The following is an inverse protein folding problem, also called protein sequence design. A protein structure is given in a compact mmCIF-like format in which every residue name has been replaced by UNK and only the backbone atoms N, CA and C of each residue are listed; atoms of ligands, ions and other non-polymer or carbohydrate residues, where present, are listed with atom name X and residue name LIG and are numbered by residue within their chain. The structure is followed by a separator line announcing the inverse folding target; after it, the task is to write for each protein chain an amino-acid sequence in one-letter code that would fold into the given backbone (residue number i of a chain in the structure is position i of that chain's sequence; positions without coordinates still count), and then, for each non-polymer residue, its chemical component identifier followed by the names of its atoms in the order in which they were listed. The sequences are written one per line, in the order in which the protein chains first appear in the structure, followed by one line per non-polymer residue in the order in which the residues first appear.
data_IF_919440405494
#
_entry.id   IF_919440405494
#
_cell.length_a   1.000
_cell.length_b   1.000
_cell.length_c   1.000
_cell.angle_alpha   90.00
_cell.angle_beta   90.00
_cell.angle_gamma   90.00
#
_symmetry.space_group_name_H-M   'P 1'
#
loop_
_entity.id
_entity.type
_entity.pdbx_description
1 polymer ?
#
# COMPACT_ATOMS: atom_id res chain seq x y z
N UNK A 1 4.93 -21.29 1.12
CA UNK A 1 3.55 -21.35 1.42
C UNK A 1 2.64 -22.58 0.86
N UNK A 2 1.81 -22.89 2.05
CA UNK A 2 1.28 -23.97 1.79
C UNK A 2 0.18 -23.87 0.35
N UNK A 3 0.02 -24.87 -0.69
CA UNK A 3 -0.75 -24.78 -1.75
C UNK A 3 -2.18 -23.86 -0.94
N UNK A 4 -3.13 -23.39 -1.80
CA UNK A 4 -4.49 -22.94 -1.22
C UNK A 4 -5.33 -23.85 -2.42
N UNK A 5 -5.01 -24.13 -3.55
CA UNK A 5 -6.10 -25.07 -4.34
C UNK A 5 -5.83 -26.32 -3.81
N UNK A 6 -6.99 -26.79 -3.84
CA UNK A 6 -7.47 -28.37 -4.09
C UNK A 6 -6.50 -29.58 -4.35
N UNK A 7 -5.95 -30.62 -3.35
CA UNK A 7 -4.92 -31.57 -3.73
C UNK A 7 -5.08 -31.64 -5.35
N UNK A 8 -4.30 -31.50 -6.50
CA UNK A 8 -4.21 -32.22 -7.48
C UNK A 8 -4.68 -31.37 -8.37
N UNK A 9 -5.35 -30.32 -8.33
CA UNK A 9 -6.04 -29.21 -9.03
C UNK A 9 -4.53 -28.06 -9.00
N UNK A 10 -4.97 -27.36 -10.57
CA UNK A 10 -4.53 -25.77 -10.94
C UNK A 10 -4.59 -24.52 -9.96
N UNK A 11 -3.05 -24.48 -9.42
CA UNK A 11 -3.39 -23.44 -8.30
C UNK A 11 -3.18 -22.07 -9.01
N UNK A 12 -2.76 -21.72 -10.42
CA UNK A 12 -3.11 -20.69 -10.99
C UNK A 12 -3.49 -20.67 -12.49
N UNK A 13 -3.87 -19.58 -12.91
CA UNK A 13 -4.47 -19.07 -14.01
C UNK A 13 -3.93 -17.93 -14.63
N UNK A 14 -2.68 -17.79 -15.27
CA UNK A 14 -1.99 -16.49 -15.44
C UNK A 14 -1.21 -16.40 -14.49
N UNK A 15 -1.15 -14.74 -13.95
CA UNK A 15 -0.61 -14.16 -12.74
C UNK A 15 -1.51 -14.29 -11.58
N UNK A 16 -2.67 -15.24 -11.32
CA UNK A 16 -4.16 -15.19 -10.68
C UNK A 16 -3.93 -16.12 -9.89
N UNK A 17 -3.75 -16.41 -8.88
CA UNK A 17 -3.99 -17.69 -7.75
C UNK A 17 -4.81 -17.73 -7.53
N UNK A 18 -5.61 -18.98 -7.68
CA UNK A 18 -6.87 -20.01 -7.88
C UNK A 18 -6.81 -20.35 -6.51
N UNK A 19 -7.48 -20.02 -4.98
CA UNK A 19 -7.47 -20.66 -4.03
C UNK A 19 -8.93 -21.90 -4.19
N UNK A 20 -9.22 -22.71 -3.39
CA UNK A 20 -10.26 -23.38 -2.77
C UNK A 20 -10.87 -22.04 -2.18
N UNK A 21 -12.46 -22.43 -2.07
CA UNK A 21 -13.51 -23.35 -3.20
C UNK A 21 -13.33 -22.56 -4.31
N UNK A 22 -12.53 -21.74 -5.07
CA UNK A 22 -12.50 -21.67 -6.38
C UNK A 22 -11.52 -22.55 -7.53
N UNK A 23 -12.17 -22.95 -8.46
CA UNK A 23 -11.65 -23.69 -9.07
C UNK A 23 -11.87 -23.55 -10.94
N UNK A 24 -10.75 -24.09 -11.25
CA UNK A 24 -10.59 -23.37 -12.96
C UNK A 24 -10.61 -25.14 -14.23
N UNK A 25 -11.24 -26.20 -12.80
CA UNK A 25 -11.28 -27.53 -13.37
C UNK A 25 -12.71 -27.80 -12.93
N UNK A 26 -13.42 -29.26 -13.48
CA UNK A 26 -14.11 -30.00 -12.68
C UNK A 26 -13.69 -30.76 -11.81
N UNK A 27 -14.59 -30.58 -10.60
CA UNK A 27 -14.01 -31.45 -9.44
C UNK A 27 -13.04 -30.84 -8.40
N UNK A 28 -12.71 -29.56 -9.04
CA UNK A 28 -11.82 -28.81 -8.78
C UNK A 28 -12.15 -27.42 -7.28
N UNK A 29 -13.51 -27.33 -8.17
CA UNK A 29 -14.05 -26.12 -7.37
C UNK A 29 -14.90 -26.62 -6.63
N UNK A 30 -15.89 -25.73 -5.47
CA UNK A 30 -17.38 -26.39 -5.01
C UNK A 30 -17.65 -25.51 -5.78
N UNK A 31 -19.49 -25.64 -6.03
CA UNK A 31 -20.26 -26.04 -7.05
C UNK A 31 -20.49 -24.17 -6.63
N UNK A 32 -21.05 -23.82 -8.24
CA UNK A 32 -21.05 -22.43 -8.16
C UNK A 32 -19.73 -21.68 -8.49
N UNK A 33 -18.20 -22.24 -8.17
CA UNK A 33 -16.74 -21.87 -7.77
C UNK A 33 -16.46 -21.79 -8.98
N UNK A 34 -16.69 -22.09 -10.32
CA UNK A 34 -16.06 -22.67 -10.93
C UNK A 34 -15.73 -21.05 -11.67
N UNK A 35 -14.39 -21.02 -12.24
CA UNK A 35 -13.92 -19.90 -13.28
C UNK A 35 -13.76 -20.36 -14.09
N UNK A 36 -13.60 -19.82 -15.38
CA UNK A 36 -13.23 -19.89 -16.69
C UNK A 36 -11.50 -19.31 -16.91
N UNK A 37 -10.79 -19.78 -17.36
CA UNK A 37 -9.55 -19.54 -17.63
C UNK A 37 -9.29 -19.62 -18.99
N UNK A 38 -8.98 -18.67 -19.72
CA UNK A 38 -8.90 -18.64 -21.20
C UNK A 38 -7.57 -19.31 -21.72
N UNK A 39 -7.56 -19.96 -22.95
CA UNK A 39 -6.80 -20.74 -23.61
C UNK A 39 -5.29 -20.24 -23.61
N UNK A 40 -5.60 -18.96 -23.75
CA UNK A 40 -4.43 -17.53 -23.89
C UNK A 40 -3.31 -17.90 -22.38
N UNK A 41 -4.10 -18.43 -21.44
CA UNK A 41 -3.46 -18.60 -19.81
C UNK A 41 -3.43 -17.11 -19.49
N UNK A 42 -4.33 -16.14 -19.89
CA UNK A 42 -3.68 -14.72 -19.55
C UNK A 42 -4.97 -14.28 -18.49
N UNK A 43 -6.54 -14.68 -19.21
CA UNK A 43 -7.26 -14.18 -18.32
C UNK A 43 -8.58 -14.95 -17.96
N UNK A 44 -8.99 -14.36 -16.59
CA UNK A 44 -9.44 -15.27 -16.05
C UNK A 44 -11.01 -14.39 -15.75
N UNK A 45 -12.19 -15.61 -16.04
CA UNK A 45 -13.62 -14.52 -15.47
C UNK A 45 -14.32 -15.71 -14.83
N UNK A 46 -15.26 -15.06 -14.34
CA UNK A 46 -16.54 -15.03 -13.37
C UNK A 46 -17.41 -16.48 -14.22
N UNK A 47 -16.95 -17.76 -14.41
CA UNK A 47 -17.62 -18.64 -15.11
C UNK A 47 -17.31 -18.14 -16.66
N UNK A 48 -18.98 -18.05 -17.81
CA UNK A 48 -18.39 -17.73 -18.99
C UNK A 48 -19.30 -16.00 -18.60
N UNK A 49 -18.60 -15.44 -18.03
CA UNK A 49 -19.54 -13.55 -17.94
C UNK A 49 -17.94 -12.91 -18.92
N UNK A 50 -18.56 -11.25 -18.74
CA UNK A 50 -17.20 -10.49 -19.03
C UNK A 50 -16.65 -10.03 -18.26
N UNK A 51 -16.60 -10.51 -16.75
CA UNK A 51 -15.94 -9.98 -15.32
C UNK A 51 -14.64 -10.65 -15.35
N UNK A 52 -13.79 -9.74 -15.46
CA UNK A 52 -12.54 -10.20 -15.64
C UNK A 52 -11.71 -10.50 -13.93
N UNK A 53 -11.44 -11.51 -13.55
CA UNK A 53 -11.23 -11.79 -12.28
C UNK A 53 -9.34 -10.67 -12.18
N UNK A 54 -9.25 -10.39 -11.46
CA UNK A 54 -7.86 -10.07 -11.60
C UNK A 54 -7.00 -10.24 -10.13
N UNK A 55 -8.26 -10.51 -9.09
CA UNK A 55 -7.25 -10.92 -7.10
C UNK A 55 -8.35 -11.81 -6.63
N UNK A 56 -8.42 -12.87 -5.86
CA UNK A 56 -9.15 -13.79 -4.71
C UNK A 56 -8.46 -13.66 -3.91
N UNK A 57 -8.97 -13.06 -2.54
CA UNK A 57 -8.63 -12.82 -1.47
C UNK A 57 -9.56 -13.49 -0.44
N UNK A 58 -8.79 -14.78 -0.08
CA UNK A 58 -9.53 -15.20 0.96
C UNK A 58 -9.35 -14.92 2.25
N UNK A 59 -8.97 -14.30 2.94
CA UNK A 59 -8.94 -13.53 4.31
C UNK A 59 -9.51 -12.68 4.46
N UNK A 60 -9.79 -11.84 3.07
CA UNK A 60 -11.08 -10.72 3.28
C UNK A 60 -12.15 -11.11 2.82
N UNK A 61 -12.56 -12.09 2.01
CA UNK A 61 -13.78 -12.50 1.52
C UNK A 61 -13.94 -11.92 0.17
N UNK A 62 -12.84 -11.15 -0.84
CA UNK A 62 -13.05 -9.85 -1.72
C UNK A 62 -12.73 -11.00 -3.19
N UNK A 63 -13.44 -10.56 -3.96
CA UNK A 63 -12.72 -10.59 -5.41
C UNK A 63 -12.61 -9.10 -6.08
N UNK A 64 -11.49 -8.65 -6.64
CA UNK A 64 -11.29 -7.65 -7.28
C UNK A 64 -11.55 -8.32 -9.24
N UNK A 65 -11.95 -7.30 -9.53
CA UNK A 65 -12.40 -7.93 -11.20
C UNK A 65 -12.74 -6.62 -11.89
N UNK A 66 -12.62 -6.69 -12.78
CA UNK A 66 -12.63 -5.46 -14.01
C UNK A 66 -14.02 -6.04 -14.93
N UNK A 67 -14.81 -4.52 -14.87
CA UNK A 67 -16.27 -4.16 -15.31
C UNK A 67 -16.41 -3.77 -16.68
N UNK A 68 -17.27 -3.74 -17.78
CA UNK A 68 -17.29 -2.64 -18.94
C UNK A 68 -18.50 -2.10 -18.33
N UNK A 69 -18.42 -0.58 -19.11
CA UNK A 69 -19.16 0.77 -18.40
C UNK A 69 -20.18 1.02 -19.70
N UNK A 70 -21.55 0.94 -19.40
CA UNK A 70 -22.05 1.72 -20.68
C UNK A 70 -21.84 2.86 -20.62
N UNK A 71 -22.50 3.27 -22.18
CA UNK A 71 -22.12 4.78 -22.43
C UNK A 71 -23.34 5.10 -23.80
N UNK A 72 -23.93 6.03 -23.26
CA UNK A 72 -24.88 6.71 -24.34
C UNK A 72 -24.59 8.31 -24.90
N UNK A 73 -24.06 8.19 -26.33
CA UNK A 73 -23.12 8.93 -27.21
C UNK A 73 -24.01 9.77 -28.31
N UNK A 74 -24.33 10.91 -28.30
CA UNK A 74 -24.46 11.51 -29.37
C UNK A 74 -23.80 12.09 -30.85
N UNK A 75 -24.24 12.87 -31.78
CA UNK A 75 -23.61 13.47 -32.79
C UNK A 75 -24.31 14.67 -32.60
N UNK A 76 -23.88 16.03 -33.41
CA UNK A 76 -23.93 17.27 -32.66
C UNK A 76 -25.55 17.45 -33.29
N UNK A 77 -26.15 16.78 -34.20
CA UNK A 77 -27.94 16.75 -34.09
C UNK A 77 -28.24 15.91 -33.35
N UNK A 78 -28.31 15.90 -31.77
CA UNK A 78 -28.50 14.54 -31.22
C UNK A 78 -28.78 13.09 -31.98
N UNK A 79 -28.25 12.67 -33.00
CA UNK A 79 -28.58 11.21 -33.02
C UNK A 79 -27.88 10.36 -32.70
N UNK A 80 -28.37 9.71 -32.12
CA UNK A 80 -27.29 8.16 -31.66
C UNK A 80 -26.14 7.96 -32.32
N UNK A 81 -24.79 7.59 -31.84
CA UNK A 81 -23.51 7.16 -32.55
C UNK A 81 -23.57 5.59 -32.62
N UNK A 82 -23.15 5.25 -33.57
CA UNK A 82 -22.90 3.90 -34.08
C UNK A 82 -22.06 3.06 -33.19
N UNK A 83 -21.88 3.55 -32.06
CA UNK A 83 -20.85 2.79 -30.95
C UNK A 83 -21.99 2.83 -29.50
N UNK A 84 -22.73 3.42 -29.79
CA UNK A 84 -23.90 3.44 -28.31
C UNK A 84 -24.35 2.19 -27.72
N UNK A 85 -24.15 2.31 -26.76
CA UNK A 85 -24.66 1.30 -25.78
C UNK A 85 -25.69 1.45 -24.73
N UNK A 86 -26.08 2.23 -24.49
CA UNK A 86 -27.15 2.77 -23.79
C UNK A 86 -27.55 1.56 -22.76
N UNK A 87 -27.47 0.57 -22.92
CA UNK A 87 -27.95 -0.25 -21.84
C UNK A 87 -26.88 -1.38 -21.75
N UNK A 88 -26.33 -1.63 -20.53
CA UNK A 88 -25.54 -2.83 -20.28
C UNK A 88 -25.83 -3.87 -18.85
N UNK A 89 -26.16 -4.77 -19.36
CA UNK A 89 -26.75 -6.10 -18.75
C UNK A 89 -25.96 -7.18 -18.15
N UNK A 90 -25.63 -7.83 -17.63
CA UNK A 90 -24.87 -9.48 -17.31
C UNK A 90 -25.15 -9.63 -16.14
N UNK A 91 -25.23 -10.91 -15.70
CA UNK A 91 -24.96 -11.88 -14.33
C UNK A 91 -23.51 -12.26 -13.88
N UNK A 92 -23.72 -12.20 -12.37
CA UNK A 92 -22.37 -12.21 -12.21
C UNK A 92 -22.65 -14.08 -11.95
N UNK A 93 -23.56 -14.45 -12.18
CA UNK A 93 -23.54 -16.36 -12.22
C UNK A 93 -25.03 -16.39 -13.09
N UNK A 94 -25.75 -17.42 -13.42
CA UNK A 94 -26.84 -17.50 -14.29
C UNK A 94 -27.80 -17.89 -13.26
N UNK A 95 -27.34 -18.51 -12.36
CA UNK A 95 -27.87 -19.26 -11.11
C UNK A 95 -28.21 -18.39 -9.80
N UNK A 96 -29.25 -18.77 -9.40
CA UNK A 96 -29.87 -17.76 -8.23
C UNK A 96 -29.45 -17.79 -7.08
N UNK A 97 -28.82 -18.87 -7.18
CA UNK A 97 -27.56 -19.38 -5.65
C UNK A 97 -26.40 -19.00 -6.10
N UNK A 98 -26.54 -18.15 -6.95
CA UNK A 98 -24.73 -17.36 -7.32
C UNK A 98 -23.81 -16.99 -5.86
N UNK A 99 -22.50 -17.91 -5.60
CA UNK A 99 -22.16 -17.25 -4.53
C UNK A 99 -21.51 -15.55 -4.61
N UNK A 100 -21.40 -15.31 -5.76
CA UNK A 100 -21.57 -13.35 -5.87
C UNK A 100 -22.36 -12.72 -6.11
N UNK A 101 -21.71 -11.62 -5.26
CA UNK A 101 -22.14 -10.43 -4.80
C UNK A 101 -21.62 -9.08 -5.03
N UNK A 102 -21.67 -7.94 -5.38
CA UNK A 102 -21.30 -6.63 -5.39
C UNK A 102 -21.26 -6.37 -4.46
N UNK A 103 -20.03 -6.06 -3.93
CA UNK A 103 -19.93 -5.04 -2.45
C UNK A 103 -20.28 -3.66 -2.51
N UNK A 104 -21.16 -3.12 -1.71
CA UNK A 104 -21.67 -2.92 -1.80
C UNK A 104 -20.95 -1.48 -0.68
N UNK A 105 -19.77 -1.94 -0.35
CA UNK A 105 -19.23 -1.33 0.88
C UNK A 105 -18.26 -0.57 0.48
N UNK A 106 -17.65 -1.32 -1.16
CA UNK A 106 -16.57 -0.96 -1.39
C UNK A 106 -16.58 -0.57 -3.22
N UNK A 107 -17.69 -0.67 -3.37
CA UNK A 107 -18.20 0.07 -4.69
C UNK A 107 -19.22 1.33 -4.63
N UNK A 108 -19.18 2.19 -5.54
CA UNK A 108 -19.47 3.19 -5.83
C UNK A 108 -20.62 3.02 -7.55
N UNK A 109 -21.52 3.43 -7.69
CA UNK A 109 -22.64 3.76 -9.18
C UNK A 109 -21.75 5.08 -9.54
N UNK A 110 -21.58 5.13 -10.81
CA UNK A 110 -21.15 6.51 -11.11
C UNK A 110 -21.97 6.55 -12.23
N UNK A 111 -22.21 7.62 -12.70
CA UNK A 111 -22.34 8.47 -14.07
C UNK A 111 -21.99 9.52 -14.32
N UNK A 112 -21.54 9.79 -15.39
CA UNK A 112 -20.34 10.66 -16.18
C UNK A 112 -20.92 11.41 -17.56
N UNK A 113 -20.90 12.72 -17.22
CA UNK A 113 -21.72 13.42 -18.22
C UNK A 113 -22.35 14.65 -17.66
N UNK A 114 -22.81 15.43 -18.95
CA UNK A 114 -23.71 16.65 -18.49
C UNK A 114 -25.05 15.84 -19.06
N UNK A 115 -26.26 16.02 -18.56
CA UNK A 115 -27.69 15.56 -19.59
C UNK A 115 -27.66 14.24 -19.09
N UNK A 116 -27.30 13.52 -18.47
CA UNK A 116 -26.54 12.61 -18.31
C UNK A 116 -28.30 12.09 -16.71
N UNK A 117 -29.05 10.84 -17.50
CA UNK A 117 -29.73 10.27 -16.79
C UNK A 117 -29.02 8.76 -16.27
N UNK A 118 -28.65 7.86 -15.13
CA UNK A 118 -28.39 6.42 -14.72
C UNK A 118 -28.88 5.96 -13.90
N UNK A 119 -29.25 5.21 -14.12
CA UNK A 119 -30.27 4.24 -13.16
C UNK A 119 -29.56 2.29 -13.15
N UNK A 120 -29.19 1.89 -12.05
CA UNK A 120 -28.61 0.86 -11.34
C UNK A 120 -29.62 0.06 -10.94
N UNK A 121 -30.28 -1.25 -11.55
CA UNK A 121 -31.22 -1.82 -10.62
C UNK A 121 -31.09 -3.26 -10.78
N UNK A 122 -31.61 -4.25 -10.32
CA UNK A 122 -32.07 -5.48 -10.98
C UNK A 122 -33.03 -5.78 -11.78
N UNK A 123 -33.34 -7.22 -12.35
CA UNK A 123 -33.52 -7.38 -13.28
C UNK A 123 -35.40 -7.09 -13.32
N UNK A 124 -35.90 -7.32 -12.27
CA UNK A 124 -37.29 -6.67 -12.71
C UNK A 124 -37.68 -5.60 -11.78
N UNK A 125 -36.75 -4.89 -11.83
CA UNK A 125 -36.63 -3.42 -11.78
C UNK A 125 -37.55 -3.05 -10.06
N UNK A 126 -37.29 -4.19 -8.92
CA UNK A 126 -37.89 -3.63 -7.80
C UNK A 126 -37.36 -3.06 -6.73
N UNK A 127 -35.90 -2.69 -7.29
CA UNK A 127 -35.04 -2.25 -6.30
C UNK A 127 -33.80 -2.23 -7.29
N UNK A 128 -33.36 -0.80 -7.04
CA UNK A 128 -32.25 0.21 -7.44
C UNK A 128 -31.19 1.18 -7.31
N UNK A 129 -30.31 2.11 -7.50
CA UNK A 129 -30.06 3.34 -7.40
C UNK A 129 -30.01 3.97 -8.77
N UNK A 130 -30.17 5.36 -8.47
CA UNK A 130 -30.14 6.09 -9.74
C UNK A 130 -29.06 7.30 -9.32
N UNK A 131 -28.72 7.88 -10.57
CA UNK A 131 -27.47 8.89 -10.63
C UNK A 131 -28.22 10.09 -11.82
N UNK A 132 -27.99 11.13 -11.40
CA UNK A 132 -28.44 12.23 -12.64
C UNK A 132 -27.67 13.58 -12.30
N UNK A 133 -26.89 13.57 -13.88
CA UNK A 133 -25.89 14.47 -13.81
C UNK A 133 -26.62 15.64 -14.94
N UNK A 134 -26.16 17.19 -14.18
CA UNK A 134 -27.39 18.22 -15.28
C UNK A 134 -25.92 18.91 -15.42
N UNK A 135 -25.59 19.77 -16.10
CA UNK A 135 -25.34 20.92 -16.74
C UNK A 135 -25.16 21.46 -18.10
N UNK A 136 -25.09 22.91 -18.33
CA UNK A 136 -25.27 22.99 -19.80
C UNK A 136 -24.31 24.18 -20.50
N UNK A 137 -22.75 24.16 -19.14
CA UNK A 137 -21.68 25.22 -19.27
C UNK A 137 -20.82 24.20 -19.22
N UNK A 138 -19.61 24.37 -19.60
CA UNK A 138 -18.24 23.17 -19.02
C UNK A 138 -17.35 24.05 -18.11
N UNK A 139 -17.70 25.51 -17.79
CA UNK A 139 -17.38 26.27 -16.62
C UNK A 139 -17.62 25.93 -15.37
N UNK A 140 -18.69 25.10 -15.24
CA UNK A 140 -19.73 24.71 -14.11
C UNK A 140 -18.84 23.63 -13.67
N UNK A 141 -18.18 22.54 -14.59
CA UNK A 141 -17.52 21.63 -14.38
C UNK A 141 -16.27 21.59 -13.27
N UNK A 142 -16.04 21.08 -12.27
CA UNK A 142 -14.96 21.30 -11.17
C UNK A 142 -14.44 19.68 -11.26
N UNK A 143 -13.00 19.64 -11.11
CA UNK A 143 -11.99 18.59 -10.69
C UNK A 143 -12.57 18.65 -9.13
N UNK A 144 -12.91 17.09 -9.09
CA UNK A 144 -12.65 16.24 -7.33
C UNK A 144 -14.09 16.68 -7.22
N UNK A 145 -15.30 17.08 -7.92
CA UNK A 145 -16.35 17.20 -6.98
C UNK A 145 -17.54 16.18 -8.30
N UNK A 146 -17.61 14.74 -7.56
CA UNK A 146 -19.11 14.38 -8.21
C UNK A 146 -20.32 14.12 -7.51
N UNK A 147 -20.69 15.45 -7.60
CA UNK A 147 -22.15 15.63 -6.36
C UNK A 147 -23.52 15.86 -7.51
N UNK A 148 -23.26 16.09 -9.28
CA UNK A 148 -24.38 16.12 -10.03
C UNK A 148 -24.12 16.97 -11.11
N UNK A 149 -22.84 17.53 -11.23
CA UNK A 149 -22.43 18.50 -12.15
C UNK A 149 -21.10 17.93 -13.06
N UNK A 150 -21.48 17.32 -14.16
CA UNK A 150 -20.23 16.41 -14.99
C UNK A 150 -19.96 14.85 -14.35
N UNK A 151 -20.34 14.93 -13.24
CA UNK A 151 -20.33 13.64 -12.28
C UNK A 151 -21.23 13.53 -11.53
N UNK A 152 -22.08 12.41 -11.44
CA UNK A 152 -22.75 11.79 -10.07
C UNK A 152 -22.22 10.51 -9.51
N UNK A 153 -22.13 10.45 -8.00
CA UNK A 153 -21.79 9.28 -7.88
C UNK A 153 -22.95 8.53 -6.91
N UNK A 154 -23.60 7.53 -6.24
CA UNK A 154 -24.78 6.42 -5.57
C UNK A 154 -23.97 5.61 -4.91
N UNK A 155 -24.78 4.78 -3.72
CA UNK A 155 -24.64 4.04 -3.00
C UNK A 155 -25.38 3.01 -3.87
N UNK A 156 -24.28 1.79 -3.77
CA UNK A 156 -25.50 0.59 -4.49
C UNK A 156 -26.26 -0.04 -3.48
N UNK A 157 -27.00 -1.02 -3.39
CA UNK A 157 -28.06 -1.44 -2.39
C UNK A 157 -27.14 -2.57 -2.32
N UNK A 158 -27.50 -3.48 -0.82
CA UNK A 158 -26.98 -4.45 -0.54
C UNK A 158 -27.54 -5.72 -1.51
N UNK A 159 -27.12 -7.20 -2.03
CA UNK A 159 -27.31 -8.41 -2.01
C UNK A 159 -27.59 -7.89 -3.67
N UNK A 160 -27.18 -6.57 -4.37
CA UNK A 160 -27.27 -7.10 -5.79
C UNK A 160 -26.14 -8.01 -6.15
N UNK A 161 -26.58 -9.25 -7.28
CA UNK A 161 -25.99 -10.07 -7.62
C UNK A 161 -25.67 -10.18 -9.27
N UNK A 162 -26.30 -8.78 -9.93
CA UNK A 162 -26.39 -8.78 -11.02
C UNK A 162 -25.98 -7.52 -11.74
N UNK A 163 -25.35 -6.65 -12.94
CA UNK A 163 -25.30 -5.52 -13.13
C UNK A 163 -26.44 -5.25 -14.67
N UNK A 164 -27.33 -4.51 -14.28
CA UNK A 164 -28.15 -3.41 -15.08
C UNK A 164 -28.33 -2.27 -15.16
N UNK A 165 -27.66 -1.83 -15.86
CA UNK A 165 -27.40 -0.36 -16.26
C UNK A 165 -28.00 0.36 -17.34
N UNK A 166 -28.89 0.90 -16.96
CA UNK A 166 -29.42 2.07 -18.21
C UNK A 166 -28.83 3.70 -17.97
N UNK A 167 -28.61 3.91 -19.08
CA UNK A 167 -28.48 5.23 -19.63
C UNK A 167 -29.35 5.95 -20.33
N UNK A 168 -29.72 7.17 -19.80
CA UNK A 168 -30.94 8.02 -20.77
C UNK A 168 -29.92 9.59 -20.86
N UNK A 169 -30.57 10.41 -21.92
CA UNK A 169 -30.37 11.70 -21.68
C UNK A 169 -31.27 12.59 -21.82
N UNK A 170 -31.82 14.12 -21.73
CA UNK A 170 -32.63 14.69 -21.65
C UNK A 170 -32.80 15.41 -22.70
N UNK A 171 -32.24 16.08 -23.14
CA UNK A 171 -31.87 16.56 -24.35
C UNK A 171 -30.83 16.03 -25.62
N UNK A 172 -30.52 14.56 -26.07
CA UNK A 172 -29.83 14.27 -26.58
C UNK A 172 -28.72 14.66 -26.88
N UNK A 173 -27.70 15.32 -25.66
CA UNK A 173 -26.64 15.81 -25.33
C UNK A 173 -26.57 17.12 -26.71
N UNK A 174 -27.24 17.53 -27.18
CA UNK A 174 -27.38 18.86 -28.30
C UNK A 174 -26.92 20.15 -27.44
N UNK A 175 -27.28 20.46 -26.13
CA UNK A 175 -26.80 21.66 -25.42
C UNK A 175 -25.71 21.64 -24.90
N UNK A 176 -25.07 19.98 -25.09
CA UNK A 176 -23.65 20.26 -24.54
C UNK A 176 -22.69 19.71 -25.11
N UNK A 177 -23.09 18.95 -26.46
CA UNK A 177 -22.41 18.17 -26.98
C UNK A 177 -20.47 18.59 -27.56
N UNK A 178 -20.49 20.38 -27.48
CA UNK A 178 -19.19 20.58 -27.76
C UNK A 178 -18.40 20.62 -26.93
N UNK A 179 -18.75 19.99 -25.55
CA UNK A 179 -17.74 19.79 -24.49
C UNK A 179 -17.69 18.25 -23.81
N UNK A 180 -19.26 17.76 -23.83
CA UNK A 180 -19.41 16.86 -23.62
C UNK A 180 -20.56 15.45 -24.25
N UNK A 181 -19.92 14.73 -25.79
CA UNK A 181 -21.05 14.14 -26.87
C UNK A 181 -21.18 12.88 -26.32
N UNK A 182 -21.06 12.32 -24.91
CA UNK A 182 -21.37 11.57 -24.36
C UNK A 182 -21.69 11.02 -23.16
N UNK A 183 -22.35 10.22 -22.34
CA UNK A 183 -22.39 10.39 -21.20
C UNK A 183 -22.15 8.67 -20.79
N UNK A 184 -21.60 8.15 -19.48
CA UNK A 184 -21.09 6.82 -18.96
C UNK A 184 -21.43 6.39 -17.69
N UNK A 185 -22.06 5.63 -17.43
CA UNK A 185 -22.21 4.48 -16.52
C UNK A 185 -21.92 3.44 -16.41
N UNK A 186 -21.14 3.81 -14.77
CA UNK A 186 -20.60 2.13 -14.49
C UNK A 186 -20.16 1.68 -12.84
N UNK A 187 -19.79 0.45 -12.45
CA UNK A 187 -19.51 0.52 -10.51
C UNK A 187 -18.04 0.94 -10.91
N UNK A 188 -17.22 1.22 -10.01
CA UNK A 188 -16.00 1.10 -9.32
C UNK A 188 -16.03 1.13 -8.20
N UNK A 189 -14.35 0.29 -7.97
CA UNK A 189 -13.98 0.58 -6.45
C UNK A 189 -14.40 2.25 -5.94
N UNK A 190 -14.14 2.62 -4.60
CA UNK A 190 -14.05 3.94 -4.01
C UNK A 190 -12.42 4.42 -4.46
N UNK A 191 -11.83 3.57 -4.30
CA UNK A 191 -10.37 3.99 -4.14
C UNK A 191 -9.90 4.18 -5.64
N UNK A 192 -10.47 3.99 -6.31
CA UNK A 192 -9.98 3.19 -7.74
C UNK A 192 -10.59 4.87 -8.75
N UNK A 193 -11.33 5.05 -8.44
CA UNK A 193 -12.02 6.31 -9.56
C UNK A 193 -12.19 7.57 -8.46
N UNK A 194 -11.76 8.42 -9.39
CA UNK A 194 -11.67 10.10 -8.93
C UNK A 194 -12.33 10.67 -9.80
N UNK A 195 -12.88 11.85 -10.16
CA UNK A 195 -13.25 12.69 -10.68
C UNK A 195 -12.47 13.95 -11.20
N UNK A 196 -11.78 13.91 -12.42
CA UNK A 196 -10.93 14.90 -12.56
C UNK A 196 -11.34 16.16 -13.76
N UNK A 197 -13.16 16.10 -13.72
CA UNK A 197 -13.85 17.60 -14.61
C UNK A 197 -13.79 17.27 -15.55
N UNK A 198 -13.37 18.31 -16.75
CA UNK A 198 -13.71 18.24 -17.99
C UNK A 198 -13.33 17.19 -18.86
N UNK A 199 -11.71 17.10 -18.49
CA UNK A 199 -10.65 15.35 -18.89
C UNK A 199 -11.78 14.57 -19.08
N UNK A 200 -12.60 14.35 -18.19
CA UNK A 200 -13.10 13.10 -18.12
C UNK A 200 -14.59 13.04 -19.51
N UNK A 201 -15.09 13.97 -19.55
CA UNK A 201 -16.24 14.06 -20.62
C UNK A 201 -15.91 14.36 -21.69
N UNK A 202 -14.44 14.75 -22.37
CA UNK A 202 -14.02 14.62 -23.95
C UNK A 202 -13.67 13.65 -24.72
N UNK A 203 -14.21 13.87 -26.03
CA UNK A 203 -13.63 12.56 -26.76
C UNK A 203 -12.72 11.84 -26.87
N UNK A 204 -11.72 12.33 -26.65
CA UNK A 204 -10.53 11.79 -26.27
C UNK A 204 -10.21 10.95 -25.13
N UNK A 205 -10.51 11.39 -24.00
CA UNK A 205 -10.94 10.78 -22.92
C UNK A 205 -11.85 9.77 -23.47
N UNK A 206 -12.93 9.37 -23.78
CA UNK A 206 -14.14 8.46 -24.73
C UNK A 206 -12.51 7.26 -25.84
N UNK A 207 -11.95 7.51 -26.10
CA UNK A 207 -11.12 6.86 -26.97
C UNK A 207 -10.40 5.97 -26.43
N UNK A 208 -9.44 6.49 -25.31
CA UNK A 208 -8.82 6.22 -24.36
C UNK A 208 -9.34 5.22 -23.05
N UNK A 209 -10.39 5.40 -22.49
CA UNK A 209 -11.16 4.89 -21.64
C UNK A 209 -12.42 4.08 -22.04
N UNK A 210 -13.37 4.35 -22.96
CA UNK A 210 -14.58 3.82 -23.52
C UNK A 210 -14.15 2.71 -23.89
N UNK A 211 -13.08 2.11 -24.92
CA UNK A 211 -12.90 -0.06 -24.14
C UNK A 211 -12.12 0.12 -23.20
N UNK A 212 -12.45 0.92 -22.17
CA UNK A 212 -11.84 0.41 -20.32
C UNK A 212 -12.82 -0.47 -19.74
N UNK A 213 -11.60 -0.71 -18.89
CA UNK A 213 -12.90 -1.69 -17.63
C UNK A 213 -12.53 -0.95 -16.43
N UNK A 214 -13.52 -0.74 -15.59
CA UNK A 214 -13.64 -0.18 -14.37
C UNK A 214 -13.48 -1.77 -13.33
N UNK A 215 -12.63 -0.93 -12.70
CA UNK A 215 -12.23 -1.87 -11.19
C UNK A 215 -13.25 -2.01 -10.01
N UNK A 216 -13.61 -3.01 -10.45
CA UNK A 216 -14.54 -3.42 -8.88
C UNK A 216 -14.62 -4.69 -8.22
N UNK A 217 -15.10 -4.41 -6.72
CA UNK A 217 -14.39 -5.79 -6.07
C UNK A 217 -16.20 -6.59 -6.08
N UNK A 218 -16.51 -7.53 -5.81
CA UNK A 218 -17.01 -8.59 -5.29
C UNK A 218 -16.64 -9.23 -3.95
N UNK A 219 -18.01 -9.21 -3.53
CA UNK A 219 -18.11 -10.53 -1.97
C UNK A 219 -18.37 -11.28 -2.75
N UNK A 220 -18.13 -12.68 -2.03
CA UNK A 220 -18.71 -13.90 -2.47
C UNK A 220 -18.88 -14.85 -0.79
N UNK A 221 -19.78 -15.53 -1.29
CA UNK A 221 -19.88 -16.63 0.21
C UNK A 221 -20.93 -17.77 -0.74
N UNK A 222 -20.48 -18.79 0.72
CA UNK A 222 -20.97 -20.38 0.93
C UNK A 222 -22.67 -20.45 1.34
N UNK A 223 -23.19 -20.54 0.08
CA UNK A 223 -24.67 -21.04 0.10
C UNK A 223 -25.60 -19.52 0.15
N UNK A 224 -26.65 -20.11 0.67
CA UNK A 224 -27.67 -19.30 0.94
C UNK A 224 -28.46 -18.73 2.68
N UNK A 225 -27.67 -19.68 3.48
CA UNK A 225 -28.18 -19.97 5.03
C UNK A 225 -27.19 -19.49 6.09
N UNK A 226 -27.55 -18.97 7.28
CA UNK A 226 -26.83 -18.35 8.41
C UNK A 226 -25.59 -19.23 8.32
N UNK A 227 -24.16 -18.98 8.90
CA UNK A 227 -23.49 -19.47 9.39
C UNK A 227 -23.61 -20.72 11.04
N UNK A 228 -25.09 -20.47 11.81
CA UNK A 228 -25.44 -21.07 12.62
C UNK A 228 -26.25 -22.32 12.14
N UNK A 229 -27.13 -21.82 11.01
CA UNK A 229 -27.48 -22.60 10.28
C UNK A 229 -26.60 -24.14 9.29
N UNK A 230 -25.57 -23.53 8.69
CA UNK A 230 -24.76 -23.83 8.46
C UNK A 230 -24.47 -25.34 8.84
N UNK A 231 -23.91 -24.78 10.62
CA UNK A 231 -23.28 -25.68 11.37
C UNK A 231 -24.33 -26.91 11.80
N UNK A 232 -25.58 -27.08 11.53
CA UNK A 232 -26.50 -28.15 11.65
C UNK A 232 -26.56 -29.41 10.86
N UNK A 233 -25.97 -28.64 9.08
CA UNK A 233 -25.71 -29.61 8.47
C UNK A 233 -24.26 -30.36 7.85
N UNK A 234 -23.89 -31.00 9.10
CA UNK A 234 -22.07 -31.45 9.26
C UNK A 234 -21.56 -31.80 7.70
N UNK A 235 -22.69 -32.66 6.77
CA UNK A 235 -22.37 -33.19 5.21
C UNK A 235 -21.69 -32.03 4.49
N UNK A 236 -22.55 -30.61 4.83
CA UNK A 236 -21.85 -29.87 3.43
C UNK A 236 -21.76 -28.26 4.05
N UNK A 237 -21.63 -28.55 5.44
CA UNK A 237 -20.57 -27.38 6.03
C UNK A 237 -19.18 -27.41 5.80
N UNK A 238 -19.33 -26.32 5.01
CA UNK A 238 -17.80 -25.91 3.78
C UNK A 238 -16.47 -25.78 5.24
N UNK A 239 -16.83 -25.46 6.30
CA UNK A 239 -15.77 -25.03 6.93
C UNK A 239 -14.82 -26.34 7.89
N UNK A 240 -13.27 -26.63 7.45
CA UNK A 240 -12.40 -27.31 8.00
C UNK A 240 -12.25 -27.33 9.50
N UNK A 241 -11.62 -28.25 10.49
CA UNK A 241 -11.03 -28.10 11.28
C UNK A 241 -9.88 -27.04 12.00
N UNK A 242 -10.29 -26.31 12.84
CA UNK A 242 -8.99 -25.34 13.26
C UNK A 242 -9.62 -23.70 12.21
N UNK A 243 -11.26 -23.93 11.58
CA UNK A 243 -11.56 -22.62 11.17
C UNK A 243 -12.95 -22.55 11.74
N UNK A 244 -13.90 -21.35 11.74
CA UNK A 244 -14.69 -20.54 11.80
C UNK A 244 -15.81 -20.03 10.74
N UNK A 245 -17.00 -19.99 11.02
CA UNK A 245 -17.83 -19.18 10.24
C UNK A 245 -18.18 -18.08 10.56
N UNK A 246 -18.32 -17.18 9.52
CA UNK A 246 -19.05 -16.15 9.76
C UNK A 246 -20.11 -15.39 8.70
N UNK A 247 -21.22 -15.07 8.99
CA UNK A 247 -21.83 -14.24 7.93
C UNK A 247 -21.50 -13.54 6.97
N UNK A 248 -21.77 -13.43 5.23
CA UNK A 248 -21.56 -12.38 4.86
C UNK A 248 -22.21 -11.06 4.74
N UNK A 249 -21.29 -10.04 4.44
CA UNK A 249 -21.85 -8.93 4.80
C UNK A 249 -22.40 -8.44 3.89
N UNK A 250 -22.82 -8.56 2.70
CA UNK A 250 -23.61 -8.11 1.61
C UNK A 250 -24.35 -8.95 1.14
N UNK A 251 -24.45 -10.03 1.49
CA UNK A 251 -25.96 -11.01 1.35
C UNK A 251 -25.86 -12.39 2.11
N UNK A 252 -26.80 -13.09 1.91
CA UNK A 252 -26.97 -14.20 2.72
C UNK A 252 -25.71 -15.10 2.25
N UNK A 253 -25.58 -16.32 3.29
CA UNK A 253 -24.59 -17.27 3.28
C UNK A 253 -23.64 -17.31 4.42
N UNK A 254 -22.81 -17.66 4.44
CA UNK A 254 -21.48 -17.53 5.11
C UNK A 254 -19.96 -17.80 4.32
N UNK A 255 -19.14 -17.14 5.44
CA UNK A 255 -17.72 -17.72 4.89
C UNK A 255 -16.80 -18.32 5.99
N UNK A 256 -15.99 -18.99 6.04
CA UNK A 256 -14.79 -19.35 6.27
C UNK A 256 -13.20 -18.79 6.83
N UNK A 257 -12.77 -18.63 8.07
CA UNK A 257 -11.70 -18.45 8.36
C UNK A 257 -11.21 -19.22 9.49
N UNK A 258 -9.40 -18.91 8.97
CA UNK A 258 -9.06 -20.10 9.98
C UNK A 258 -9.03 -19.53 11.20
N UNK A 259 -8.92 -20.16 12.44
CA UNK A 259 -9.21 -19.46 13.83
C UNK A 259 -7.53 -18.94 14.26
N UNK A 260 -7.61 -17.87 15.47
CA UNK A 260 -6.86 -17.32 15.87
C UNK A 260 -5.41 -18.34 16.36
N UNK A 261 -4.34 -17.99 15.48
CA UNK A 261 -3.02 -18.97 15.71
C UNK A 261 -3.01 -19.93 14.58
N UNK A 262 -4.05 -19.98 13.46
CA UNK A 262 -3.67 -21.10 12.29
C UNK A 262 -3.68 -19.99 11.25
N UNK A 263 -3.15 -20.97 9.92
CA UNK A 263 -2.75 -19.84 8.48
C UNK A 263 -3.11 -21.45 8.25
N UNK A 264 -3.66 -20.95 6.63
CA UNK A 264 -4.42 -21.50 5.89
C UNK A 264 -5.55 -21.39 4.46
N UNK A 265 -5.65 -22.35 4.03
CA UNK A 265 -7.21 -22.19 3.87
C UNK A 265 -8.25 -22.76 4.19
N UNK A 266 -9.48 -22.11 4.74
CA UNK A 266 -10.24 -22.86 5.73
C UNK A 266 -11.52 -23.80 5.09
N UNK A 267 -11.31 -24.15 4.16
CA UNK A 267 -11.87 -24.96 3.10
C UNK A 267 -11.13 -26.39 2.70
N UNK A 268 -10.11 -26.11 3.18
CA UNK A 268 -9.30 -27.19 2.88
C UNK A 268 -8.16 -27.96 4.73
N UNK A 269 -7.28 -27.33 5.33
CA UNK A 269 -6.58 -26.99 5.52
C UNK A 269 -6.25 -25.61 6.95
N UNK A 270 -6.09 -25.28 7.46
CA UNK A 270 -5.61 -24.54 8.42
C UNK A 270 -4.65 -25.63 9.48
N UNK A 271 -3.30 -24.84 9.27
CA UNK A 271 -1.92 -25.37 10.06
C UNK A 271 -1.74 -24.14 11.29
N UNK A 272 -1.25 -24.93 12.26
CA UNK A 272 -0.85 -23.86 13.11
C UNK A 272 0.47 -22.99 12.71
N UNK A 273 0.33 -21.89 13.39
CA UNK A 273 1.57 -20.51 12.93
C UNK A 273 2.42 -20.98 13.85
N UNK A 274 3.95 -21.63 13.59
CA UNK A 274 5.06 -21.74 14.33
C UNK A 274 5.43 -20.42 15.29
N UNK A 275 5.00 -19.77 16.05
CA UNK A 275 5.09 -17.99 16.76
C UNK A 275 6.16 -18.12 16.86
N UNK A 276 7.18 -19.49 17.21
CA UNK A 276 8.63 -19.00 17.13
C UNK A 276 9.81 -18.18 16.19
N UNK A 277 9.18 -17.89 14.70
CA UNK A 277 9.90 -17.30 13.76
C UNK A 277 9.67 -15.72 14.26
N UNK A 278 8.56 -15.72 14.66
CA UNK A 278 8.13 -14.00 14.52
C UNK A 278 9.03 -13.36 15.75
N UNK A 279 8.97 -14.04 16.77
CA UNK A 279 9.27 -13.82 17.89
C UNK A 279 11.04 -13.31 17.75
N UNK A 280 11.74 -14.42 17.46
CA UNK A 280 13.66 -14.27 16.89
C UNK A 280 13.59 -13.35 16.13
N UNK A 281 12.94 -12.77 15.19
CA UNK A 281 13.17 -11.79 14.08
C UNK A 281 13.11 -10.63 15.06
N UNK A 282 12.02 -10.14 15.98
CA UNK A 282 11.76 -9.19 16.83
C UNK A 282 13.06 -8.95 17.53
N UNK A 283 13.19 -10.23 18.56
CA UNK A 283 14.53 -9.82 19.52
C UNK A 283 15.39 -9.73 18.58
N UNK A 284 16.21 -9.96 17.71
CA UNK A 284 17.17 -9.81 16.65
C UNK A 284 17.15 -8.20 16.17
N UNK A 285 15.97 -7.66 15.80
CA UNK A 285 16.07 -5.95 15.80
C UNK A 285 16.06 -5.40 16.72
N UNK A 286 15.46 -6.17 18.06
CA UNK A 286 15.83 -5.16 19.45
C UNK A 286 16.88 -4.94 19.96
N UNK A 287 18.01 -6.50 19.47
CA UNK A 287 19.18 -6.36 19.92
C UNK A 287 20.37 -5.31 18.97
N UNK A 288 19.73 -5.18 17.63
CA UNK A 288 20.54 -4.50 16.50
C UNK A 288 20.45 -3.21 17.13
N UNK A 289 19.13 -2.28 17.86
CA UNK A 289 19.04 -1.31 17.94
C UNK A 289 19.53 -0.96 19.11
N UNK A 290 19.49 -2.13 19.82
CA UNK A 290 20.51 -1.91 21.41
C UNK A 290 21.82 -1.41 21.24
N UNK A 291 22.54 -2.19 20.08
CA UNK A 291 23.63 -2.33 19.76
C UNK A 291 24.11 -0.92 19.34
N UNK A 292 23.33 0.04 18.11
CA UNK A 292 23.40 0.96 17.76
C UNK A 292 23.45 2.26 18.81
N UNK A 293 22.40 1.78 19.69
CA UNK A 293 22.09 2.99 20.16
C UNK A 293 22.99 3.13 21.64
N UNK A 294 23.92 1.99 22.04
CA UNK A 294 25.10 1.86 22.71
C UNK A 294 25.37 2.56 22.61
N UNK A 295 26.47 2.57 20.84
CA UNK A 295 27.66 3.00 20.29
C UNK A 295 27.42 4.45 20.09
N UNK A 296 26.05 4.50 19.83
CA UNK A 296 25.93 6.22 19.74
C UNK A 296 26.15 6.95 20.76
N UNK A 297 25.57 5.95 22.18
CA UNK A 297 25.81 6.99 23.44
C UNK A 297 27.24 6.82 24.01
N UNK A 298 28.04 5.94 23.42
CA UNK A 298 29.31 5.63 24.25
C UNK A 298 30.53 6.66 23.33
N UNK A 299 29.96 6.87 21.92
CA UNK A 299 30.69 7.78 21.28
C UNK A 299 30.63 9.85 21.71
N UNK A 300 29.13 9.64 22.06
CA UNK A 300 28.61 11.12 22.43
C UNK A 300 28.93 11.41 24.16
N UNK A 301 29.60 9.92 24.96
CA UNK A 301 29.91 10.25 26.09
C UNK A 301 31.62 10.63 26.18
N UNK A 302 32.27 10.45 25.23
CA UNK A 302 33.82 10.61 24.94
C UNK A 302 33.66 11.96 24.39
N UNK A 303 33.09 12.42 23.39
CA UNK A 303 33.02 13.75 23.03
C UNK A 303 33.17 14.54 24.57
N UNK A 304 31.64 14.33 25.02
CA UNK A 304 31.44 15.29 26.08
C UNK A 304 32.66 15.57 27.05
N UNK A 305 33.28 14.41 27.58
CA UNK A 305 34.00 14.57 28.66
C UNK A 305 35.40 15.29 27.79
N UNK A 306 35.58 15.11 26.75
CA UNK A 306 36.82 16.08 26.33
C UNK A 306 37.07 17.47 26.32
N UNK A 307 35.54 17.56 25.79
CA UNK A 307 35.48 19.58 25.86
C UNK A 307 35.14 19.65 27.09
N UNK A 308 34.84 18.76 28.15
CA UNK A 308 34.82 18.88 29.67
C UNK A 308 36.51 19.39 30.15
N UNK A 309 37.35 19.03 29.76
CA UNK A 309 39.00 19.03 29.99
C UNK A 309 39.08 20.20 29.34
N UNK A 310 38.96 20.49 27.98
CA UNK A 310 39.20 21.15 27.35
C UNK A 310 38.81 22.91 27.85
N UNK A 311 37.80 23.01 28.81
CA UNK A 311 36.77 24.63 29.09
C UNK A 311 37.88 24.06 30.63
N UNK A 312 38.03 23.36 31.44
CA UNK A 312 38.99 23.09 32.46
C UNK A 312 40.28 23.27 32.46
N UNK A 313 40.68 23.48 31.80
CA UNK A 313 42.37 23.74 31.46
C UNK A 313 42.31 25.17 30.89
N UNK A 314 41.23 26.15 30.76
CA UNK A 314 41.25 27.39 30.16
C UNK A 314 41.38 27.12 28.58
N UNK A 315 41.32 26.54 27.98
CA UNK A 315 41.07 26.23 26.57
C UNK A 315 40.50 27.43 25.70
N UNK A 316 40.03 28.08 26.43
CA UNK A 316 39.20 29.10 25.26
C UNK A 316 39.83 30.48 25.30
N UNK A 317 40.77 30.49 26.85
CA UNK A 317 41.11 31.68 26.74
C UNK A 317 42.43 31.59 25.80
N UNK A 318 43.00 30.50 25.87
CA UNK A 318 44.27 30.11 25.08
C UNK A 318 43.73 30.54 23.49
N UNK A 319 43.02 29.81 23.03
CA UNK A 319 42.23 30.28 21.37
C UNK A 319 42.26 31.79 21.47
N UNK A 320 41.80 32.76 22.14
CA UNK A 320 41.45 34.68 22.37
C UNK A 320 42.71 34.80 22.36
N UNK A 321 43.81 34.60 23.22
CA UNK A 321 45.26 35.44 23.33
C UNK A 321 45.71 34.92 21.84
N UNK A 322 45.70 33.60 21.25
CA UNK A 322 46.41 33.17 20.05
C UNK A 322 45.78 33.89 18.91
N UNK A 323 44.71 34.75 18.95
CA UNK A 323 43.79 35.10 17.93
C UNK A 323 43.89 36.71 18.05
N UNK A 324 44.29 37.08 19.07
CA UNK A 324 44.56 38.96 19.06
C UNK A 324 46.18 39.35 18.89
N UNK A 325 47.00 38.49 18.89
CA UNK A 325 48.36 38.77 18.69
C UNK A 325 48.69 39.00 17.45
N UNK A 326 48.74 40.33 16.95
CA UNK A 326 49.25 40.87 15.45
C UNK A 326 50.30 41.40 15.43
N UNK A 327 51.50 41.29 16.21
CA UNK A 327 52.70 41.93 16.07
C UNK A 327 53.73 41.15 16.19
N UNK A 328 54.70 41.04 15.07
CA UNK A 328 55.36 40.76 13.92
C UNK A 328 56.67 39.81 14.77
N UNK A 329 56.71 39.63 15.78
CA UNK A 329 57.63 38.93 16.64
C UNK A 329 57.39 37.38 17.61
N UNK A 330 57.10 36.36 17.06
CA UNK A 330 56.89 34.94 17.39
C UNK A 330 55.42 34.88 17.86
N UNK A 331 54.38 34.46 16.71
CA UNK A 331 53.35 33.65 17.15
C UNK A 331 53.45 32.32 17.51
N UNK A 332 52.46 32.21 18.57
CA UNK A 332 52.08 30.83 19.68
C UNK A 332 51.30 29.89 18.49
N UNK A 333 51.44 28.83 18.29
CA UNK A 333 51.36 28.04 17.45
C UNK A 333 50.74 26.93 18.38
N UNK A 334 49.65 26.56 18.01
CA UNK A 334 48.68 25.05 18.93
C UNK A 334 49.03 24.15 17.68
N UNK A 335 49.23 23.20 18.55
CA UNK A 335 49.73 21.58 17.97
C UNK A 335 49.09 20.64 18.12
N UNK A 336 48.29 19.74 17.50
CA UNK A 336 47.47 18.69 17.71
C UNK A 336 48.11 17.94 18.79
N UNK A 337 47.34 16.66 19.16
CA UNK A 337 48.33 16.03 19.74
C UNK A 337 49.30 14.58 19.47
N UNK A 338 48.23 14.32 17.98
CA UNK A 338 48.66 13.72 16.70
C UNK A 338 49.72 13.93 16.25
N UNK A 339 50.28 15.67 16.34
CA UNK A 339 51.24 16.33 15.60
C UNK A 339 52.42 15.89 16.09
N UNK A 340 51.95 16.18 17.56
CA UNK A 340 53.53 15.74 18.78
C UNK A 340 53.56 14.19 19.02
N UNK A 341 53.04 13.79 19.09
CA UNK A 341 52.73 12.48 19.21
C UNK A 341 54.19 11.95 17.74
N UNK A 342 53.43 12.26 16.50
CA UNK A 342 54.43 12.07 15.48
C UNK A 342 55.44 12.90 15.31
N UNK A 343 56.01 13.98 15.72
CA UNK A 343 57.21 14.83 15.84
C UNK A 343 58.19 13.85 16.85
N UNK A 344 57.42 13.28 17.75
CA UNK A 344 58.15 12.67 19.13
C UNK A 344 58.14 11.24 19.17
N UNK A 345 57.94 10.48 18.23
CA UNK A 345 57.65 9.07 17.63
C UNK A 345 56.86 8.63 18.92
N UNK A 346 55.54 8.60 19.51
CA UNK A 346 54.90 8.44 20.09
C UNK A 346 55.34 8.54 21.77
N UNK A 347 55.96 10.06 22.19
CA UNK A 347 56.68 10.17 23.16
C UNK A 347 57.62 9.33 23.69
N UNK A 348 58.63 8.90 22.75
CA UNK A 348 59.15 7.75 22.56
C UNK A 348 60.34 8.14 23.31
N UNK A 349 60.74 7.15 24.70
CA UNK A 349 62.05 6.92 25.85
C UNK A 349 63.55 7.42 25.22
N UNK A 350 63.89 7.20 24.11
CA UNK A 350 65.19 7.31 23.35
C UNK A 350 65.50 8.59 22.89
N UNK A 351 64.24 9.39 22.70
CA UNK A 351 64.14 10.95 22.60
C UNK A 351 64.16 11.76 23.74
N UNK A 352 64.03 11.32 24.60
CA UNK A 352 64.16 12.25 26.16
C UNK A 352 65.20 12.81 25.75
N UNK A 353 65.28 14.49 26.26
CA UNK A 353 66.66 15.05 26.54
C UNK A 353 66.57 15.69 28.04
N UNK A 354 66.22 15.29 29.18
CA UNK A 354 65.68 15.46 30.16
C UNK A 354 64.56 14.99 30.97
N UNK A 355 64.27 14.68 32.28
CA UNK A 355 63.36 14.46 33.14
C UNK A 355 63.48 15.63 34.34
N UNK A 356 62.40 16.38 34.50
CA UNK A 356 62.31 17.21 35.91
C UNK A 356 61.73 16.17 36.78
N UNK A 357 61.03 17.30 37.77
CA UNK A 357 60.28 16.31 38.93
C UNK A 357 58.82 16.88 38.32
N UNK A 358 58.47 17.65 37.33
CA UNK A 358 56.98 17.60 36.87
C UNK A 358 56.49 17.28 35.54
N UNK A 359 57.71 16.97 34.44
CA UNK A 359 57.68 16.95 33.13
C UNK A 359 59.20 16.14 32.93
N UNK A 360 58.58 15.83 31.56
CA UNK A 360 59.50 15.40 30.87
C UNK A 360 59.96 16.15 29.38
N UNK A 361 60.91 16.10 29.54
CA UNK A 361 61.60 17.27 27.43
C UNK A 361 61.96 15.66 27.12
N UNK A 362 60.90 15.95 25.56
CA UNK A 362 61.48 15.09 24.51
C UNK A 362 61.93 15.74 23.11
N UNK A 363 63.19 15.28 22.24
CA UNK A 363 63.47 15.91 21.27
C UNK A 363 63.01 15.74 20.15
N UNK A 364 61.67 16.64 19.97
CA UNK A 364 60.52 16.47 18.67
C UNK A 364 61.12 16.93 17.26
N UNK A 365 61.04 16.34 16.27
CA UNK A 365 61.36 17.04 14.57
C UNK A 365 59.57 16.79 14.14
N UNK A 366 59.77 18.36 14.14
CA UNK A 366 58.05 18.28 13.30
C UNK A 366 57.76 18.46 11.93
N UNK A 367 57.06 18.82 11.23
CA UNK A 367 56.76 18.28 9.83
C UNK A 367 57.22 19.07 8.96
N UNK A 368 57.43 20.56 9.29
CA UNK A 368 58.76 21.48 8.81
C UNK A 368 60.28 21.17 8.58
N UNK A 369 60.44 20.14 9.54
CA UNK A 369 61.76 19.61 9.88
C UNK A 369 62.64 20.77 10.55
N UNK A 370 61.60 21.17 11.02
CA UNK A 370 62.43 21.71 12.53
C UNK A 370 62.83 20.79 13.52
N UNK A 371 63.91 21.06 13.96
CA UNK A 371 64.10 20.25 15.49
C UNK A 371 63.41 21.03 16.91
N UNK A 372 62.79 20.76 17.70
CA UNK A 372 62.69 21.37 19.11
C UNK A 372 62.46 20.24 20.38
N UNK A 373 62.13 21.14 21.50
CA UNK A 373 62.16 20.76 22.39
C UNK A 373 60.98 20.33 22.92
N UNK A 374 59.85 19.59 22.99
CA UNK A 374 58.73 19.60 23.63
C UNK A 374 58.31 18.68 25.01
N UNK A 375 58.35 20.08 25.99
CA UNK A 375 58.18 19.67 26.99
C UNK A 375 56.44 18.90 27.71
N UNK A 376 56.14 17.72 28.03
CA UNK A 376 55.13 17.09 28.46
C UNK A 376 55.01 17.00 29.97
N UNK A 377 54.22 17.34 30.51
CA UNK A 377 53.92 16.86 31.85
C UNK A 377 53.17 15.80 32.18
N UNK A 378 54.15 15.69 33.62
CA UNK A 378 53.89 14.02 34.21
C UNK A 378 52.24 13.89 34.81
N UNK A 379 51.61 14.88 35.44
CA UNK A 379 50.47 15.12 35.58
C UNK A 379 49.71 13.94 34.95
N UNK A 380 49.17 12.56 36.18
CA UNK A 380 48.10 11.68 35.53
C UNK A 380 47.29 12.18 35.75
N UNK A 381 46.24 12.69 35.43
CA UNK A 381 44.76 13.02 35.63
C UNK A 381 43.96 11.41 35.83
N UNK A 382 43.62 11.55 37.41
CA UNK A 382 43.33 10.01 37.62
C UNK A 382 41.64 10.28 37.46
N UNK A 383 41.89 9.18 36.34
CA UNK A 383 40.50 8.81 35.78
C UNK A 383 39.61 8.32 36.94
N UNK A 384 39.06 8.68 37.60
CA UNK A 384 37.77 7.87 38.21
C UNK A 384 37.10 7.33 37.23
N UNK A 385 37.08 6.09 37.00
CA UNK A 385 36.17 5.29 36.46
C UNK A 385 34.84 5.21 37.13
N UNK A 386 33.85 5.95 36.82
CA UNK A 386 32.65 5.45 37.30
C UNK A 386 31.84 4.62 36.54
N UNK A 387 31.77 3.30 37.10
CA UNK A 387 30.89 1.96 36.82
C UNK A 387 29.81 2.54 37.54
N UNK A 388 28.24 2.75 36.83
CA UNK A 388 27.33 2.58 37.32
C UNK A 388 26.24 2.17 35.92
#
# INVERSE_FOLDING_TARGET
MASQAKPGCPETCANLSIPYPFGIQEGCNREGFLLYCEPDGLTTYINNTSVLVTEISLPTGKIVANSSMASDCYNSSGSPEPLDDPFFSYFLNKNPDSPYTISSTRNKFIALGCDTSAVFQDDDGHFGTGCISTCDNSSLVKNGTCDGIGCCQASIPKGMKEIHIRLGSFNNHTKVHSFNPCSYAFLADKDSFSFGGLSNLTREYQWKYGQSFSRIVLDWAIGNQTCEEAKKNATDYACVKNSFCYDSPDGPGYRCNCSAGYQGNPYLECSAVSILISITIWIILLLGCCVLLYKRWKIRSQKMLKRKYFLQNRGLLLQHLISSNDDSTKQTKIFTLKELEKATNNFDETRVLGRGGHDTVYKGLLSDQRIVAIKKSKITIAVKSINS
#
